data_IF_298858789687
#
_entry.id   IF_298858789687
#
_cell.length_a   1.000
_cell.length_b   1.000
_cell.length_c   1.000
_cell.angle_alpha   90.00
_cell.angle_beta   90.00
_cell.angle_gamma   90.00
#
_symmetry.space_group_name_H-M   'P 1'
#
loop_
_entity.id
_entity.type
_entity.pdbx_description
1 polymer ?
#
# COMPACT_ATOMS: atom_id res chain seq x y z
N UNK A 1 -16.44 -7.98 -12.66
CA UNK A 1 -15.96 -6.87 -11.24
C UNK A 1 -15.11 -6.38 -11.90
N UNK A 2 -15.41 -5.04 -12.14
CA UNK A 2 -14.86 -3.61 -12.58
C UNK A 2 -14.40 -3.42 -11.61
N UNK A 3 -12.62 -3.19 -11.85
CA UNK A 3 -11.97 -2.52 -11.24
C UNK A 3 -11.58 -0.97 -11.61
N UNK A 4 -11.62 -0.32 -10.92
CA UNK A 4 -10.66 1.43 -11.38
C UNK A 4 -9.35 1.26 -10.76
N UNK A 5 -8.76 1.19 -11.92
CA UNK A 5 -6.95 1.28 -11.67
C UNK A 5 -6.69 2.14 -12.65
N UNK A 6 -6.01 3.12 -11.86
CA UNK A 6 -5.41 4.32 -12.00
C UNK A 6 -3.72 4.40 -11.51
N UNK A 7 -3.04 4.75 -12.65
CA UNK A 7 -1.85 4.22 -12.60
C UNK A 7 -1.29 5.96 -12.60
N UNK A 8 -0.87 6.68 -11.47
CA UNK A 8 0.35 7.75 -11.59
C UNK A 8 1.59 7.43 -12.08
N UNK A 9 1.97 8.57 -12.89
CA UNK A 9 3.45 8.25 -13.22
C UNK A 9 3.78 9.47 -12.83
N UNK A 10 4.79 9.99 -12.04
CA UNK A 10 5.58 11.68 -11.53
C UNK A 10 6.36 11.36 -12.83
N UNK A 11 6.24 11.82 -14.18
CA UNK A 11 7.26 12.19 -14.72
C UNK A 11 7.59 13.44 -14.52
N UNK A 12 9.54 13.03 -14.38
CA UNK A 12 10.40 14.44 -14.64
C UNK A 12 10.94 13.89 -15.88
N UNK A 13 10.26 14.29 -16.66
CA UNK A 13 10.87 14.14 -18.07
C UNK A 13 9.83 14.10 -19.54
N UNK A 14 10.44 14.13 -20.65
CA UNK A 14 9.61 13.76 -21.74
C UNK A 14 8.87 12.74 -22.22
N UNK A 15 7.63 12.69 -22.25
CA UNK A 15 7.23 11.42 -23.29
C UNK A 15 7.81 12.00 -24.73
N UNK A 16 8.81 11.43 -25.49
CA UNK A 16 8.40 11.37 -27.04
C UNK A 16 7.57 10.31 -27.54
N UNK A 17 6.94 10.41 -28.11
CA UNK A 17 6.26 9.28 -28.93
C UNK A 17 7.27 8.64 -29.55
N UNK A 18 7.72 7.70 -29.02
CA UNK A 18 8.79 6.55 -30.10
C UNK A 18 8.05 5.29 -30.14
N UNK A 19 7.87 4.93 -31.05
CA UNK A 19 7.34 3.42 -31.45
C UNK A 19 7.28 2.59 -30.20
N UNK A 20 6.47 1.34 -29.76
CA UNK A 20 6.89 0.31 -28.99
C UNK A 20 8.03 -0.17 -29.19
N UNK A 21 9.50 0.36 -28.82
CA UNK A 21 10.50 -0.69 -28.88
C UNK A 21 11.37 -0.14 -27.69
N UNK A 22 11.42 -1.16 -26.59
CA UNK A 22 12.53 -1.55 -25.55
C UNK A 22 12.03 -0.61 -23.96
N UNK A 23 11.25 -1.33 -23.52
CA UNK A 23 11.15 -1.47 -22.29
C UNK A 23 12.90 -2.50 -21.79
N UNK A 24 12.95 -2.58 -20.62
CA UNK A 24 14.42 -3.15 -20.22
C UNK A 24 15.52 -2.88 -21.27
N UNK A 25 16.48 -1.90 -21.37
CA UNK A 25 17.53 -1.70 -21.84
C UNK A 25 18.01 -0.88 -20.93
N UNK A 26 19.14 -0.77 -19.84
CA UNK A 26 19.85 -0.30 -19.66
C UNK A 26 20.16 0.82 -20.55
N UNK A 27 20.09 2.31 -20.68
CA UNK A 27 21.02 3.28 -21.23
C UNK A 27 22.26 3.14 -20.39
N UNK A 28 22.94 2.84 -21.31
CA UNK A 28 24.52 3.12 -20.82
C UNK A 28 25.13 3.61 -19.64
N UNK A 29 25.39 3.44 -18.55
CA UNK A 29 25.61 4.56 -17.34
C UNK A 29 26.93 5.31 -17.56
N UNK A 30 26.22 6.70 -18.10
CA UNK A 30 27.64 7.54 -17.89
C UNK A 30 27.97 7.88 -16.53
N UNK A 31 29.09 7.74 -16.27
CA UNK A 31 30.09 7.90 -15.01
C UNK A 31 29.77 9.02 -14.63
N UNK A 32 28.82 9.32 -13.98
CA UNK A 32 28.08 10.25 -12.83
C UNK A 32 29.82 10.64 -12.01
N UNK A 33 30.09 11.89 -11.66
CA UNK A 33 30.86 12.11 -10.62
C UNK A 33 29.94 11.88 -9.34
N UNK A 34 30.75 10.81 -8.51
CA UNK A 34 30.08 10.69 -7.09
C UNK A 34 29.52 12.13 -6.72
N UNK A 35 28.27 12.15 -6.37
CA UNK A 35 27.77 13.66 -5.61
C UNK A 35 28.60 13.72 -4.16
N UNK A 36 28.98 15.03 -4.54
CA UNK A 36 29.71 15.23 -2.94
C UNK A 36 28.45 16.01 -2.32
N UNK A 37 28.08 14.49 -1.28
CA UNK A 37 26.75 14.98 -0.24
C UNK A 37 27.25 16.09 0.27
N UNK A 38 26.55 16.88 0.18
CA UNK A 38 26.26 18.13 1.16
C UNK A 38 25.92 16.85 2.76
N UNK A 39 26.22 17.92 3.50
CA UNK A 39 24.88 17.54 4.76
C UNK A 39 23.75 17.86 4.33
N UNK A 40 23.21 16.16 4.40
CA UNK A 40 21.49 16.74 4.56
C UNK A 40 20.99 17.55 5.35
N UNK A 41 20.28 18.37 4.65
CA UNK A 41 19.54 19.71 4.92
C UNK A 41 19.08 19.07 6.68
N UNK A 42 18.83 19.89 7.65
CA UNK A 42 18.70 19.82 9.44
C UNK A 42 17.82 19.43 9.68
N UNK A 43 16.28 19.91 8.41
CA UNK A 43 14.76 19.34 7.68
C UNK A 43 14.54 18.19 7.36
N UNK A 44 14.83 17.54 6.69
CA UNK A 44 15.14 16.24 6.19
C UNK A 44 14.88 15.08 7.20
N UNK A 45 14.03 14.55 6.13
CA UNK A 45 13.61 13.18 7.51
C UNK A 45 14.69 12.21 7.14
N UNK A 46 15.25 11.83 8.40
CA UNK A 46 16.40 10.95 8.44
C UNK A 46 15.35 9.36 7.33
N UNK A 47 16.02 8.70 6.99
CA UNK A 47 16.06 7.73 6.05
C UNK A 47 14.69 6.50 7.14
N UNK A 48 14.26 6.58 7.18
CA UNK A 48 13.26 5.17 7.80
C UNK A 48 13.06 5.83 9.23
N UNK A 49 13.09 7.83 9.14
CA UNK A 49 11.83 7.90 9.95
C UNK A 49 10.47 8.60 8.92
N UNK A 50 9.45 8.33 9.67
CA UNK A 50 8.49 9.13 9.73
C UNK A 50 8.01 10.25 9.82
N UNK A 51 7.40 11.02 9.12
CA UNK A 51 7.27 12.53 9.40
C UNK A 51 6.91 12.62 10.98
N UNK A 52 7.60 13.52 11.75
CA UNK A 52 7.28 13.84 12.94
C UNK A 52 8.42 13.25 13.85
N UNK A 53 9.36 12.29 13.40
CA UNK A 53 10.73 11.83 14.37
C UNK A 53 12.09 12.86 14.09
N UNK A 54 11.61 13.87 13.16
CA UNK A 54 12.99 14.66 13.38
C UNK A 54 12.95 16.21 12.59
N UNK A 55 11.54 16.40 13.96
CA UNK A 55 12.02 17.90 14.16
C UNK A 55 11.01 18.45 12.86
N UNK A 56 10.35 18.16 11.79
CA UNK A 56 9.61 18.34 11.21
C UNK A 56 8.13 19.13 11.79
N UNK A 57 7.50 21.18 11.32
CA UNK A 57 6.74 21.01 12.11
C UNK A 57 5.38 20.19 12.02
N UNK A 58 4.77 20.08 12.79
CA UNK A 58 3.34 18.97 12.89
C UNK A 58 2.75 19.14 12.38
N UNK A 59 2.46 20.33 11.16
CA UNK A 59 1.72 20.66 10.01
C UNK A 59 1.88 19.91 8.85
N UNK A 60 2.88 19.69 8.68
CA UNK A 60 3.96 19.05 8.12
C UNK A 60 3.81 17.41 7.85
N UNK A 61 3.58 17.05 9.39
CA UNK A 61 3.71 15.30 9.59
C UNK A 61 2.19 14.99 9.11
N UNK A 62 2.50 14.09 7.81
CA UNK A 62 1.26 13.38 7.39
C UNK A 62 0.69 12.74 8.81
N UNK A 63 -0.58 12.39 8.35
CA UNK A 63 -1.81 12.09 9.76
C UNK A 63 -1.10 11.01 10.47
N UNK A 64 -0.28 11.07 11.25
CA UNK A 64 -0.54 9.99 12.36
C UNK A 64 -1.58 10.31 12.98
N UNK A 65 -2.67 8.73 13.19
CA UNK A 65 -4.09 9.14 13.96
C UNK A 65 -3.81 9.65 14.88
N UNK A 66 -4.62 10.54 15.36
CA UNK A 66 -4.44 10.82 16.66
C UNK A 66 -5.45 10.05 16.89
N UNK A 67 -5.41 9.84 18.78
CA UNK A 67 -5.97 8.74 19.80
C UNK A 67 -7.80 9.87 19.38
N UNK A 68 -8.64 8.55 19.40
CA UNK A 68 -9.88 8.77 19.14
C UNK A 68 -10.14 7.71 17.83
N UNK A 69 -11.20 8.67 17.34
CA UNK A 69 -11.52 7.50 15.89
C UNK A 69 -11.28 7.95 15.00
N UNK A 70 -11.05 6.94 14.09
CA UNK A 70 -10.67 7.30 12.64
C UNK A 70 -11.21 8.55 12.29
N UNK A 71 -10.39 9.39 11.56
CA UNK A 71 -11.45 10.66 10.98
C UNK A 71 -12.18 10.00 10.36
N UNK A 72 -13.16 11.02 9.63
CA UNK A 72 -14.07 10.82 9.20
C UNK A 72 -13.77 12.14 7.53
N UNK A 73 -13.98 12.21 6.79
CA UNK A 73 -14.13 13.15 5.54
C UNK A 73 -14.92 12.12 4.28
N UNK A 74 -13.55 12.87 2.84
CA UNK A 74 -14.71 12.93 1.87
C UNK A 74 -14.38 11.53 0.55
N UNK A 75 -13.42 10.36 1.77
CA UNK A 75 -13.70 9.04 1.51
C UNK A 75 -13.92 8.14 2.75
N UNK A 76 -15.18 8.65 3.22
CA UNK A 76 -15.63 7.47 4.23
C UNK A 76 -16.36 6.58 3.54
N UNK A 77 -16.33 5.39 3.60
CA UNK A 77 -16.76 4.44 3.48
C UNK A 77 -16.02 4.19 1.95
N UNK A 78 -15.09 4.69 1.23
CA UNK A 78 -14.58 4.38 0.91
C UNK A 78 -13.29 3.25 0.56
N UNK A 79 -12.89 2.37 0.08
CA UNK A 79 -11.75 1.36 0.17
C UNK A 79 -10.70 2.04 -0.93
N UNK A 80 -9.61 2.38 -0.82
CA UNK A 80 -8.68 2.76 -1.71
C UNK A 80 -7.77 1.37 -1.37
N UNK A 81 -7.13 0.93 -2.46
CA UNK A 81 -6.21 0.00 -3.26
C UNK A 81 -5.40 1.29 -3.44
N UNK A 82 -3.73 0.58 -3.10
CA UNK A 82 -2.61 1.53 -3.47
C UNK A 82 -0.92 0.81 -3.54
N UNK A 83 -0.78 1.11 -4.57
CA UNK A 83 1.12 0.52 -5.00
C UNK A 83 1.85 1.69 -4.88
N UNK A 84 2.99 1.46 -4.69
CA UNK A 84 4.14 2.08 -5.27
C UNK A 84 4.86 1.64 -5.92
N UNK A 85 5.36 1.75 -7.65
CA UNK A 85 5.41 1.00 -8.45
C UNK A 85 7.19 0.45 -8.24
N UNK A 86 7.61 -0.56 -9.19
CA UNK A 86 8.92 -1.57 -9.32
C UNK A 86 9.45 -1.60 -7.74
N UNK A 87 10.47 -1.33 -7.21
CA UNK A 87 11.02 -1.75 -5.83
C UNK A 87 12.28 -3.28 -6.40
N UNK A 88 12.99 -3.93 -5.48
CA UNK A 88 13.84 -4.56 -5.47
C UNK A 88 12.96 -5.78 -5.85
N UNK A 89 13.59 -6.45 -7.21
CA UNK A 89 13.12 -7.90 -7.48
C UNK A 89 14.79 -8.48 -8.07
N UNK A 90 14.16 -10.09 -7.29
CA UNK A 90 14.89 -11.33 -7.79
C UNK A 90 14.69 -11.39 -9.26
N UNK A 91 16.37 -10.86 -10.11
CA UNK A 91 15.87 -11.16 -11.66
C UNK A 91 16.92 -12.84 -12.35
N UNK A 92 16.68 -13.29 -11.53
CA UNK A 92 17.10 -14.88 -12.01
C UNK A 92 18.67 -14.68 -11.36
N UNK A 93 19.41 -14.38 -10.95
CA UNK A 93 21.03 -13.59 -10.52
C UNK A 93 21.10 -13.66 -9.70
N UNK A 94 20.46 -12.23 -9.68
CA UNK A 94 20.47 -11.42 -8.26
C UNK A 94 19.69 -10.44 -7.77
N UNK A 95 19.35 -9.75 -6.44
CA UNK A 95 18.49 -8.85 -6.32
C UNK A 95 19.15 -7.44 -6.66
N UNK A 96 18.02 -6.94 -7.47
CA UNK A 96 18.29 -5.67 -8.65
C UNK A 96 17.17 -4.62 -8.41
N UNK A 97 17.40 -3.38 -8.22
CA UNK A 97 16.16 -2.37 -8.56
C UNK A 97 15.23 -2.41 -10.01
N UNK A 98 14.11 -2.54 -9.98
CA UNK A 98 13.37 -2.46 -11.72
C UNK A 98 14.07 -1.25 -12.54
N UNK A 99 15.04 0.02 -11.77
CA UNK A 99 15.35 0.88 -12.46
C UNK A 99 16.85 1.71 -11.11
N UNK A 100 17.56 1.84 -12.27
CA UNK A 100 18.33 2.13 -11.99
C UNK A 100 19.02 3.87 -11.44
N UNK A 101 19.71 4.10 -10.55
CA UNK A 101 19.78 5.19 -9.96
C UNK A 101 20.20 6.55 -11.19
N UNK A 102 18.90 7.47 -11.50
CA UNK A 102 19.02 8.33 -12.05
C UNK A 102 18.99 10.32 -11.45
N UNK A 103 19.90 11.05 -11.32
CA UNK A 103 19.87 12.13 -10.86
C UNK A 103 20.17 11.48 -8.90
N UNK A 104 20.45 10.62 -8.82
CA UNK A 104 20.94 10.66 -7.40
C UNK A 104 19.46 9.57 -6.34
N UNK A 105 18.46 9.95 -7.74
CA UNK A 105 17.30 9.17 -7.70
C UNK A 105 16.75 7.85 -8.09
N UNK A 106 16.43 6.71 -7.33
CA UNK A 106 15.89 5.18 -7.40
C UNK A 106 14.69 5.49 -7.45
N UNK A 107 14.08 5.02 -8.33
CA UNK A 107 12.55 5.34 -8.56
C UNK A 107 11.68 4.21 -7.49
N UNK A 108 11.94 3.61 -7.28
CA UNK A 108 11.79 2.20 -7.00
C UNK A 108 11.67 2.02 -4.98
N UNK A 109 12.09 3.80 -4.79
CA UNK A 109 11.96 4.00 -3.48
C UNK A 109 10.92 5.14 -3.23
N UNK A 110 11.58 5.94 -4.16
CA UNK A 110 10.58 7.20 -3.71
C UNK A 110 9.06 7.07 -4.06
N UNK A 111 8.63 6.56 -4.94
CA UNK A 111 7.20 5.50 -5.11
C UNK A 111 6.59 5.24 -4.11
N UNK A 112 7.22 4.09 -3.41
CA UNK A 112 7.11 3.58 -1.92
C UNK A 112 6.77 5.06 -0.89
N UNK A 113 7.38 6.21 -0.73
CA UNK A 113 7.14 7.19 -0.05
C UNK A 113 6.19 8.11 -0.42
N UNK A 114 5.54 7.96 -1.86
CA UNK A 114 4.95 9.02 -2.27
C UNK A 114 3.26 7.98 -2.10
N UNK A 115 3.37 6.33 -2.29
CA UNK A 115 2.43 5.96 -1.33
C UNK A 115 1.71 5.49 -0.10
N UNK A 116 3.03 5.98 0.55
CA UNK A 116 2.72 5.97 2.11
C UNK A 116 2.11 7.45 2.30
N UNK A 117 2.91 8.32 1.69
CA UNK A 117 1.71 9.46 2.04
C UNK A 117 0.38 10.12 1.50
N UNK A 118 0.54 9.28 0.23
CA UNK A 118 -1.42 9.35 -0.23
C UNK A 118 -2.10 7.96 0.78
N UNK A 119 -0.92 6.77 1.56
CA UNK A 119 -2.36 5.94 2.04
C UNK A 119 -2.65 6.88 3.17
N UNK A 120 -1.79 7.95 4.04
CA UNK A 120 -1.85 8.67 5.84
C UNK A 120 -3.14 9.31 5.03
N UNK A 121 -3.00 10.23 3.80
CA UNK A 121 -4.30 11.24 3.80
C UNK A 121 -5.60 10.50 3.66
N UNK A 122 -5.16 9.48 2.75
CA UNK A 122 -6.46 8.30 2.15
C UNK A 122 -7.27 8.07 4.20
N UNK A 123 -6.68 7.57 4.53
CA UNK A 123 -6.89 7.51 6.11
C UNK A 123 -7.39 7.78 6.56
N UNK A 124 -6.75 9.30 6.96
CA UNK A 124 -7.52 10.36 7.31
C UNK A 124 -8.59 11.04 6.73
N UNK A 125 -8.56 10.81 5.65
CA UNK A 125 -10.02 11.22 5.12
C UNK A 125 -11.02 10.31 4.46
N UNK A 126 -10.74 9.21 5.78
CA UNK A 126 -11.59 8.28 6.30
C UNK A 126 -11.74 6.92 5.35
N UNK A 127 -10.71 6.74 4.79
CA UNK A 127 -11.12 5.50 4.02
C UNK A 127 -10.46 4.54 4.04
N UNK A 128 -11.01 3.15 4.00
CA UNK A 128 -10.34 2.05 4.06
C UNK A 128 -9.06 1.83 3.64
N UNK A 129 -7.98 1.61 3.68
CA UNK A 129 -6.22 1.77 3.15
C UNK A 129 -5.95 -0.44 2.77
N UNK A 130 -5.86 -0.35 2.07
CA UNK A 130 -4.81 -1.57 1.42
C UNK A 130 -3.88 -1.48 0.85
N UNK A 131 -3.04 -1.47 0.93
CA UNK A 131 -1.14 -0.83 0.34
C UNK A 131 -0.85 -2.25 -0.14
N UNK A 132 -0.33 -2.24 -1.27
CA UNK A 132 0.29 -3.84 -2.18
C UNK A 132 1.97 -3.23 -1.90
N UNK A 133 2.59 -2.31 -1.26
CA UNK A 133 3.93 -2.84 -0.91
C UNK A 133 3.37 -1.99 0.91
N UNK A 134 4.71 -2.06 1.88
CA UNK A 134 4.58 -2.03 3.11
C UNK A 134 4.20 0.07 3.03
N UNK A 135 3.59 0.25 3.97
CA UNK A 135 3.47 1.87 4.08
C UNK A 135 4.29 2.14 5.41
N UNK A 136 5.16 3.41 5.18
CA UNK A 136 6.06 4.21 5.97
C UNK A 136 7.46 3.07 6.12
N UNK A 137 8.28 3.81 6.91
CA UNK A 137 9.80 2.98 7.15
C UNK A 137 9.65 2.38 8.26
N UNK A 138 9.70 0.53 8.16
CA UNK A 138 9.82 0.31 9.60
C UNK A 138 10.23 -1.45 9.69
N UNK A 139 11.59 -1.08 9.80
CA UNK A 139 12.64 -2.33 9.59
C UNK A 139 12.02 -3.57 10.74
N UNK A 140 11.78 -3.19 11.88
CA UNK A 140 11.17 -3.92 12.67
C UNK A 140 9.37 -4.60 12.35
N UNK A 141 9.56 -5.53 12.80
CA UNK A 141 8.17 -6.09 12.91
C UNK A 141 7.29 -7.27 13.72
N UNK A 142 6.27 -7.33 14.46
CA UNK A 142 5.92 -8.36 15.25
C UNK A 142 4.85 -8.60 14.13
N UNK A 143 4.30 -9.96 14.10
CA UNK A 143 2.97 -10.33 13.66
C UNK A 143 2.46 -11.40 14.77
N UNK A 144 1.74 -11.21 15.14
CA UNK A 144 0.54 -12.42 16.43
C UNK A 144 -0.51 -12.98 15.56
N UNK A 145 -0.32 -13.88 15.80
CA UNK A 145 -1.27 -14.89 15.06
C UNK A 145 -2.71 -15.49 16.39
N UNK A 146 -3.53 -15.28 16.11
CA UNK A 146 -4.96 -15.78 17.12
C UNK A 146 -4.30 -17.07 18.15
N UNK A 147 -3.51 -17.67 17.57
CA UNK A 147 -2.77 -18.82 18.19
C UNK A 147 -1.61 -18.58 19.08
N UNK A 148 -1.03 -17.33 19.33
CA UNK A 148 0.00 -17.08 19.96
C UNK A 148 -0.21 -16.90 21.30
N UNK A 149 0.66 -16.61 22.18
CA UNK A 149 0.57 -16.92 23.60
C UNK A 149 0.20 -15.40 24.06
N UNK A 150 0.66 -14.48 23.08
CA UNK A 150 0.46 -13.03 24.01
C UNK A 150 -0.95 -12.40 23.00
N UNK A 151 -1.62 -13.63 22.58
CA UNK A 151 -3.44 -13.12 21.82
C UNK A 151 -3.92 -13.62 23.40
N UNK A 152 -4.54 -12.50 23.73
CA UNK A 152 -6.29 -13.87 24.70
C UNK A 152 -7.57 -13.04 24.65
N UNK A 153 -8.19 -14.22 24.46
CA UNK A 153 -9.87 -14.00 24.32
C UNK A 153 -10.69 -13.81 25.79
N UNK A 154 -11.64 -12.72 25.49
CA UNK A 154 -12.64 -12.04 26.72
C UNK A 154 -14.08 -12.66 25.81
N UNK A 155 -14.85 -13.39 26.86
CA UNK A 155 -16.17 -13.75 25.92
C UNK A 155 -16.31 -14.86 25.12
N UNK A 156 -17.37 -15.03 24.57
CA UNK A 156 -17.83 -16.57 23.56
C UNK A 156 -16.85 -16.54 22.56
N UNK A 157 -16.13 -17.15 22.13
CA UNK A 157 -15.18 -17.02 20.82
C UNK A 157 -15.33 -18.81 20.53
N UNK A 158 -15.55 -18.97 19.34
CA UNK A 158 -15.53 -20.44 18.76
C UNK A 158 -14.59 -20.18 17.72
N UNK A 159 -13.68 -21.44 17.36
CA UNK A 159 -12.89 -22.05 16.55
C UNK A 159 -13.30 -22.33 15.42
N UNK A 160 -12.43 -21.76 14.06
CA UNK A 160 -13.21 -21.74 12.75
C UNK A 160 -12.21 -23.13 12.12
N UNK A 161 -13.05 -23.29 11.19
CA UNK A 161 -12.47 -24.67 10.56
C UNK A 161 -12.18 -24.65 8.95
N UNK A 162 -12.14 -23.83 9.09
CA UNK A 162 -11.96 -22.53 7.32
C UNK A 162 -11.00 -22.68 6.67
N UNK A 163 -10.30 -22.84 5.72
CA UNK A 163 -9.40 -23.30 4.55
C UNK A 163 -7.96 -22.13 4.57
N UNK A 164 -9.32 -20.67 4.48
CA UNK A 164 -8.57 -19.48 4.28
C UNK A 164 -8.07 -18.63 5.56
N UNK A 165 -6.89 -18.67 5.88
CA UNK A 165 -6.61 -18.15 6.59
C UNK A 165 -5.05 -17.67 6.61
N UNK A 166 -4.54 -16.25 8.07
CA UNK A 166 -3.06 -16.10 8.00
C UNK A 166 -3.00 -17.34 9.20
N UNK A 167 -1.35 -17.44 9.29
CA UNK A 167 -0.80 -18.81 9.97
C UNK A 167 -0.02 -19.87 9.76
N UNK A 168 -0.02 -20.89 10.04
CA UNK A 168 0.87 -22.04 10.24
C UNK A 168 -0.44 -23.04 9.79
N UNK A 169 -0.02 -24.13 8.92
CA UNK A 169 -0.25 -25.28 9.18
C UNK A 169 -1.00 -26.07 9.68
N UNK A 170 -1.72 -26.86 10.20
CA UNK A 170 -2.65 -26.89 11.52
C UNK A 170 -3.12 -26.25 12.37
N UNK A 171 -2.38 -25.13 12.79
CA UNK A 171 -2.99 -23.94 13.47
C UNK A 171 -4.83 -23.78 13.69
N UNK A 172 -5.40 -23.41 14.68
CA UNK A 172 -6.83 -22.66 14.79
C UNK A 172 -6.93 -21.67 13.43
N UNK A 173 -7.51 -21.92 12.46
CA UNK A 173 -7.42 -20.79 11.78
C UNK A 173 -7.66 -19.36 11.96
N UNK A 174 -8.96 -19.17 12.60
CA UNK A 174 -8.78 -17.81 13.06
C UNK A 174 -10.31 -18.52 14.06
N UNK A 175 -10.35 -17.46 15.21
CA UNK A 175 -11.85 -17.57 16.20
C UNK A 175 -12.66 -16.65 15.73
N UNK A 176 -13.63 -17.10 15.75
CA UNK A 176 -15.25 -16.01 16.09
C UNK A 176 -16.39 -15.74 16.64
N UNK A 177 -16.88 -14.61 16.31
CA UNK A 177 -17.65 -14.56 18.02
C UNK A 177 -18.92 -13.70 16.93
N UNK A 178 -20.18 -13.88 17.73
CA UNK A 178 -21.40 -13.10 17.13
C UNK A 178 -21.00 -11.26 17.80
N UNK A 179 -21.79 -10.40 16.86
CA UNK A 179 -21.76 -8.92 17.11
C UNK A 179 -22.75 -9.05 18.13
N UNK A 180 -22.63 -8.02 18.74
CA UNK A 180 -23.27 -7.55 20.08
C UNK A 180 -23.58 -6.27 20.24
N UNK A 181 -24.79 -5.61 20.52
CA UNK A 181 -24.83 -4.38 20.81
C UNK A 181 -24.27 -3.17 22.21
N UNK A 182 -23.87 -4.26 23.10
CA UNK A 182 -22.84 -4.08 24.04
C UNK A 182 -21.74 -4.90 23.77
N UNK A 183 -20.21 -4.37 23.76
CA UNK A 183 -19.47 -4.97 23.99
C UNK A 183 -19.44 -6.23 25.07
N UNK A 184 -18.89 -7.57 24.42
CA UNK A 184 -19.15 -8.92 25.44
C UNK A 184 -17.90 -9.94 25.44
N UNK A 185 -17.97 -9.47 24.12
CA UNK A 185 -16.06 -10.19 23.32
C UNK A 185 -15.19 -9.62 22.98
N UNK A 186 -13.76 -10.01 23.46
CA UNK A 186 -12.78 -9.01 22.54
C UNK A 186 -11.86 -9.84 22.43
N UNK A 187 -10.54 -9.83 21.95
CA UNK A 187 -9.50 -10.54 21.59
C UNK A 187 -8.38 -9.21 21.65
N UNK A 188 -7.40 -9.69 22.34
CA UNK A 188 -6.62 -8.67 22.28
C UNK A 188 -5.27 -8.94 21.93
N UNK A 189 -4.33 -8.28 21.20
CA UNK A 189 -3.31 -8.51 21.00
C UNK A 189 -1.76 -8.10 21.23
N UNK A 190 -0.81 -8.22 22.22
CA UNK A 190 -0.17 -7.56 22.92
C UNK A 190 1.03 -7.98 22.49
N UNK A 191 1.97 -7.19 21.18
CA UNK A 191 2.99 -7.43 20.72
C UNK A 191 4.18 -6.93 21.69
N UNK A 192 5.89 -7.78 21.60
CA UNK A 192 6.54 -7.53 21.88
C UNK A 192 7.84 -6.42 21.30
N UNK A 193 7.29 -5.27 21.24
CA UNK A 193 7.78 -4.37 20.55
C UNK A 193 9.63 -4.14 20.83
N UNK A 194 10.31 -4.36 19.36
CA UNK A 194 12.21 -4.60 19.82
C UNK A 194 12.32 -3.28 19.76
N UNK A 195 11.85 -2.32 19.47
CA UNK A 195 12.25 -1.01 19.17
C UNK A 195 11.46 0.17 19.33
N UNK A 196 11.20 1.00 20.28
CA UNK A 196 10.65 2.12 20.27
C UNK A 196 10.62 2.69 18.94
N UNK A 197 9.11 2.92 18.88
CA UNK A 197 9.02 4.09 16.99
C UNK A 197 7.21 3.78 16.55
N UNK A 198 7.31 4.15 14.84
CA UNK A 198 6.63 4.09 14.80
C UNK A 198 5.88 3.15 13.78
N UNK A 199 5.09 2.32 14.25
CA UNK A 199 4.90 1.30 13.57
C UNK A 199 3.37 1.54 12.65
N UNK A 200 3.33 1.17 11.51
CA UNK A 200 2.27 0.98 10.26
C UNK A 200 1.80 -0.60 10.98
N UNK A 201 0.36 -0.43 11.95
CA UNK A 201 -0.51 -1.57 11.99
C UNK A 201 -1.57 -2.29 11.26
N UNK A 202 -1.83 -3.46 10.88
CA UNK A 202 -2.31 -4.01 9.91
C UNK A 202 -3.20 -5.41 10.48
N UNK A 203 -4.70 -5.65 10.18
CA UNK A 203 -5.21 -6.28 10.15
C UNK A 203 -4.97 -7.68 9.18
N UNK A 204 -5.04 -8.66 9.07
CA UNK A 204 -5.56 -9.80 8.57
C UNK A 204 -6.92 -10.49 8.17
N UNK A 205 -7.51 -10.21 6.95
CA UNK A 205 -8.76 -9.93 6.74
C UNK A 205 -9.39 -11.22 5.98
N UNK A 206 -10.26 -11.81 6.68
CA UNK A 206 -10.90 -12.67 5.34
C UNK A 206 -12.49 -12.20 5.07
N UNK A 207 -13.03 -12.00 3.90
CA UNK A 207 -14.30 -11.99 3.58
C UNK A 207 -15.23 -12.97 3.90
N UNK A 208 -16.35 -12.33 3.91
CA UNK A 208 -17.70 -13.34 4.19
C UNK A 208 -19.06 -12.38 4.49
N UNK A 209 -20.05 -12.78 3.18
CA UNK A 209 -21.24 -12.14 3.43
C UNK A 209 -21.84 -11.88 4.92
N UNK A 210 -21.49 -12.54 6.06
CA UNK A 210 -22.41 -12.67 7.22
C UNK A 210 -20.86 -11.42 7.98
N UNK A 211 -19.86 -11.11 7.57
CA UNK A 211 -19.26 -10.66 8.61
C UNK A 211 -19.92 -8.78 8.73
N UNK A 212 -18.71 -8.28 9.61
CA UNK A 212 -19.36 -6.89 9.90
C UNK A 212 -18.83 -5.75 9.76
N UNK A 213 -18.78 -4.43 9.92
CA UNK A 213 -17.76 -3.50 10.04
C UNK A 213 -17.01 -3.76 11.16
N UNK A 214 -15.81 -4.53 11.16
CA UNK A 214 -15.09 -5.04 12.93
C UNK A 214 -14.77 -3.70 13.39
N UNK A 215 -14.34 -3.87 14.98
CA UNK A 215 -14.15 -2.44 15.29
C UNK A 215 -12.42 -3.05 15.95
N UNK A 216 -11.84 -2.26 15.30
CA UNK A 216 -10.17 -2.77 16.27
C UNK A 216 -9.91 -1.44 17.27
N UNK A 217 -9.54 -1.48 18.11
CA UNK A 217 -8.91 -0.67 19.13
C UNK A 217 -7.42 -0.64 19.28
N UNK A 218 -6.77 0.44 18.93
CA UNK A 218 -5.00 0.35 18.91
C UNK A 218 -4.82 0.85 19.84
N UNK A 219 -4.02 0.79 20.77
CA UNK A 219 -3.50 1.05 22.16
C UNK A 219 -2.30 1.68 21.90
N UNK A 220 -2.00 2.61 21.77
CA UNK A 220 -0.65 3.10 21.89
C UNK A 220 -0.11 4.35 22.81
N UNK A 221 1.36 4.70 22.60
CA UNK A 221 1.58 5.90 23.70
C UNK A 221 0.81 7.01 23.71
N UNK A 222 -0.03 7.76 22.42
CA UNK A 222 -0.94 8.74 22.49
C UNK A 222 -2.11 8.25 23.11
N UNK A 223 -2.37 6.87 23.37
CA UNK A 223 -3.83 6.92 23.76
C UNK A 223 -4.64 5.44 22.88
N UNK A 224 -5.78 5.64 22.50
CA UNK A 224 -6.35 4.85 22.06
C UNK A 224 -7.04 5.16 20.98
N UNK A 225 -6.75 4.39 19.14
CA UNK A 225 -7.11 4.86 18.35
C UNK A 225 -8.45 3.65 18.06
N UNK A 226 -9.65 4.32 17.52
CA UNK A 226 -10.53 3.13 16.88
C UNK A 226 -10.72 3.36 15.37
N UNK A 227 -10.45 2.09 14.74
CA UNK A 227 -10.77 1.81 13.32
C UNK A 227 -11.87 1.07 13.00
N UNK A 228 -12.35 1.15 12.35
CA UNK A 228 -13.85 -0.16 11.84
C UNK A 228 -13.23 -0.70 10.06
N UNK A 229 -12.97 -1.57 10.09
CA UNK A 229 -13.13 -2.39 8.56
C UNK A 229 -14.00 -3.05 8.04
N UNK A 230 -14.42 -2.84 7.14
CA UNK A 230 -15.84 -3.42 6.36
C UNK A 230 -15.61 -5.22 5.74
N UNK A 231 -15.21 -5.64 6.88
CA UNK A 231 -14.75 -7.35 6.45
C UNK A 231 -15.82 -7.98 5.34
N UNK A 232 -16.92 -7.47 5.00
CA UNK A 232 -17.97 -7.98 4.32
C UNK A 232 -17.81 -7.27 2.91
N UNK A 233 -16.72 -6.55 2.17
CA UNK A 233 -16.25 -5.41 1.12
C UNK A 233 -14.84 -5.86 0.66
N UNK A 234 -14.20 -6.33 1.91
CA UNK A 234 -12.86 -6.33 1.68
C UNK A 234 -12.13 -7.46 2.78
N UNK A 235 -11.41 -8.56 1.96
CA UNK A 235 -10.43 -9.47 2.22
C UNK A 235 -9.46 -10.29 1.51
N UNK A 236 -8.97 -11.25 2.71
CA UNK A 236 -7.93 -12.21 1.70
C UNK A 236 -6.59 -11.68 1.88
N UNK A 237 -6.06 -10.55 2.99
CA UNK A 237 -4.76 -10.08 2.81
C UNK A 237 -4.74 -9.01 4.12
N UNK A 238 -3.72 -7.89 4.37
CA UNK A 238 -3.47 -7.06 5.47
C UNK A 238 -4.15 -5.69 4.70
N UNK A 239 -5.14 -5.45 6.03
CA UNK A 239 -5.42 -4.05 5.82
C UNK A 239 -4.88 -2.86 7.01
N UNK A 240 -4.60 -1.68 6.15
CA UNK A 240 -4.29 -0.67 7.13
C UNK A 240 -5.22 -0.19 8.53
N UNK A 241 -4.76 -0.23 9.69
CA UNK A 241 -5.37 0.26 10.97
C UNK A 241 -4.68 1.57 11.24
N UNK A 242 -3.61 2.23 10.76
CA UNK A 242 -3.10 3.49 10.98
C UNK A 242 -1.69 3.14 11.55
N UNK A 243 -0.99 4.12 11.59
CA UNK A 243 0.13 3.92 11.75
C UNK A 243 0.57 4.83 13.40
N UNK A 244 0.98 4.16 14.42
CA UNK A 244 0.96 4.78 15.89
C UNK A 244 2.47 4.84 16.27
N UNK A 245 2.70 5.38 17.36
CA UNK A 245 4.09 5.32 18.35
C UNK A 245 3.66 4.16 19.16
N UNK A 246 4.88 3.14 19.88
CA UNK A 246 4.63 2.26 20.74
C UNK A 246 6.42 2.50 21.29
N UNK A 247 6.29 2.09 23.13
CA UNK A 247 7.10 1.75 23.55
C UNK A 247 7.84 0.72 23.38
N UNK A 248 9.06 0.09 23.10
CA UNK A 248 9.81 -0.88 23.68
C UNK A 248 9.12 -1.50 24.43
N UNK A 249 8.96 -3.15 24.42
CA UNK A 249 8.66 -4.16 25.34
C UNK A 249 6.92 -4.87 24.85
N UNK A 250 6.26 -5.23 26.31
CA UNK A 250 4.84 -5.41 25.94
C UNK A 250 4.64 -4.69 26.80
N UNK A 251 3.24 -3.75 26.66
CA UNK A 251 2.33 -3.11 27.49
C UNK A 251 0.78 -3.62 26.79
N UNK A 252 0.20 -3.80 27.40
CA UNK A 252 -1.35 -4.22 27.02
C UNK A 252 -2.26 -2.76 27.49
N UNK A 253 -1.65 -1.71 27.66
CA UNK A 253 -2.36 -0.64 28.10
C UNK A 253 -2.32 0.32 27.06
N UNK A 254 -0.59 0.28 26.55
CA UNK A 254 -0.58 1.85 25.66
C UNK A 254 0.44 0.30 24.48
N UNK A 255 0.34 -0.40 24.39
CA UNK A 255 1.50 -0.94 22.94
C UNK A 255 0.08 -2.53 22.78
N UNK A 256 -1.03 -2.32 22.17
CA UNK A 256 -2.16 -3.73 21.68
C UNK A 256 -3.34 -3.44 21.22
N UNK A 257 -3.59 -4.03 20.34
CA UNK A 257 -4.71 -4.17 19.30
C UNK A 257 -5.97 -4.81 19.92
N UNK A 258 -7.12 -4.56 20.07
CA UNK A 258 -8.09 -4.99 20.64
C UNK A 258 -9.29 -5.03 19.51
N UNK A 259 -9.56 -6.27 19.43
CA UNK A 259 -11.00 -6.74 18.02
C UNK A 259 -11.71 -6.83 19.01
N UNK A 260 -13.30 -5.79 18.83
CA UNK A 260 -14.08 -6.00 19.85
C UNK A 260 -15.55 -6.72 18.68
N UNK A 261 -16.29 -7.45 19.21
CA UNK A 261 -17.78 -7.72 19.20
C UNK A 261 -19.20 -6.68 18.90
N UNK A 262 -18.55 -5.02 19.36
CA UNK A 262 -19.76 -4.10 19.31
C UNK A 262 -19.90 -3.83 17.99
N UNK A 263 -21.01 -4.35 17.67
CA UNK A 263 -22.15 -3.94 16.46
C UNK A 263 -21.39 -2.34 15.94
N UNK A 264 -21.57 -1.95 14.97
CA UNK A 264 -21.62 -0.93 13.77
C UNK A 264 -22.84 0.22 14.08
N UNK A 265 -23.06 1.20 13.81
CA UNK A 265 -24.29 1.74 13.82
C UNK A 265 -24.59 2.40 12.60
N UNK A 266 -25.30 2.40 11.56
CA UNK A 266 -26.83 1.34 11.62
C UNK A 266 -25.69 -0.80 11.53
N UNK A 267 -26.32 -1.42 11.84
CA UNK A 267 -25.65 -2.72 12.19
C UNK A 267 -25.39 -3.36 10.68
N UNK A 268 -24.56 -4.21 10.68
CA UNK A 268 -24.40 -4.80 9.75
C UNK A 268 -23.28 -5.89 9.65
N UNK A 269 -24.15 -6.94 9.12
CA UNK A 269 -23.11 -8.87 9.43
C UNK A 269 -23.83 -8.86 10.61
N UNK A 270 -22.99 -9.98 11.27
CA UNK A 270 -23.41 -11.09 12.10
C UNK A 270 -22.41 -11.30 12.94
N UNK A 271 -20.89 -11.62 12.09
CA UNK A 271 -20.02 -12.13 12.87
C UNK A 271 -18.56 -11.33 12.82
N UNK A 272 -17.85 -11.34 13.81
CA UNK A 272 -16.45 -10.67 14.10
C UNK A 272 -15.17 -11.94 14.16
N UNK A 273 -14.06 -11.40 13.47
CA UNK A 273 -13.25 -12.80 13.51
C UNK A 273 -11.93 -12.01 13.67
N UNK A 274 -11.13 -13.11 14.66
CA UNK A 274 -10.09 -12.39 15.25
C UNK A 274 -8.60 -13.90 14.43
N UNK A 275 -8.23 -13.03 13.38
CA UNK A 275 -7.12 -13.78 12.88
C UNK A 275 -5.74 -12.79 13.18
N UNK A 276 -4.85 -12.58 12.27
CA UNK A 276 -3.77 -12.16 12.19
C UNK A 276 -3.18 -10.35 12.57
N UNK A 277 -3.12 -9.76 13.43
CA UNK A 277 -2.44 -8.54 13.42
C UNK A 277 -0.83 -8.48 13.43
N UNK A 278 -0.43 -7.71 12.48
CA UNK A 278 1.02 -6.98 12.16
C UNK A 278 1.19 -5.36 12.59
N UNK A 279 2.40 -5.48 13.17
CA UNK A 279 3.03 -4.39 13.59
C UNK A 279 4.39 -4.19 13.25
N UNK A 280 4.10 -2.73 12.02
CA UNK A 280 5.85 -3.10 11.19
C UNK A 280 5.63 -3.71 10.32
N UNK A 281 6.84 -3.34 9.51
CA UNK A 281 7.22 -3.91 7.78
C UNK A 281 8.33 -5.10 7.98
N UNK A 282 9.09 -4.91 9.16
CA UNK A 282 9.92 -5.97 8.80
C UNK A 282 11.15 -5.99 7.24
N UNK A 283 12.03 -6.89 6.87
CA UNK A 283 12.95 -7.10 6.43
C UNK A 283 12.08 -8.10 5.23
N UNK A 284 13.13 -8.22 4.30
CA UNK A 284 12.55 -9.13 3.18
C UNK A 284 12.68 -10.45 3.29
N UNK A 285 12.07 -11.39 4.35
CA UNK A 285 12.05 -12.93 4.26
C UNK A 285 11.75 -13.89 3.38
N UNK A 286 11.34 -13.69 2.01
CA UNK A 286 11.36 -14.65 0.76
C UNK A 286 12.65 -14.37 0.15
N UNK A 287 13.07 -16.24 0.41
CA UNK A 287 14.48 -16.46 -0.42
C UNK A 287 14.19 -16.54 -1.89
N UNK A 288 14.95 -16.48 -2.58
CA UNK A 288 14.97 -16.66 -4.14
C UNK A 288 16.28 -17.38 -4.01
N UNK A 289 17.02 -17.70 -5.21
CA UNK A 289 18.45 -18.48 -5.35
C UNK A 289 19.75 -17.86 -4.79
N UNK A 290 19.88 -16.89 -4.53
CA UNK A 290 20.71 -15.59 -3.94
C UNK A 290 20.77 -15.92 -2.50
N UNK A 291 19.35 -16.09 -1.74
CA UNK A 291 18.57 -15.80 -0.25
C UNK A 291 17.77 -14.95 -0.19
N UNK A 292 17.38 -14.03 0.90
CA UNK A 292 16.47 -13.11 1.05
C UNK A 292 17.70 -11.95 0.44
N UNK A 293 16.81 -10.52 0.02
CA UNK A 293 17.33 -9.69 -0.53
C UNK A 293 17.83 -8.75 0.32
N UNK A 294 18.00 -8.98 1.99
CA UNK A 294 18.75 -7.86 3.33
C UNK A 294 18.71 -6.75 3.02
N UNK A 295 17.19 -6.08 2.66
CA UNK A 295 16.60 -5.12 2.24
C UNK A 295 15.31 -5.16 2.89
N UNK A 296 15.06 -3.65 3.83
CA UNK A 296 14.01 -3.84 4.26
C UNK A 296 13.00 -4.04 3.44
N UNK A 297 11.23 -4.34 3.95
CA UNK A 297 10.52 -4.66 3.05
C UNK A 297 9.65 -3.86 2.80
N UNK A 298 9.60 -2.52 2.52
CA UNK A 298 9.26 -1.44 1.81
C UNK A 298 10.23 -1.21 0.82
N UNK A 299 11.31 -1.73 0.48
CA UNK A 299 12.24 -1.58 -0.62
C UNK A 299 12.10 -2.96 -1.74
N UNK A 300 11.75 -3.48 -0.70
CA UNK A 300 11.19 -4.87 -1.98
C UNK A 300 10.28 -4.63 -3.03
N UNK A 301 10.29 -5.22 -4.42
CA UNK A 301 8.94 -5.19 -5.13
C UNK A 301 7.72 -5.48 -4.45
N UNK A 302 6.46 -4.92 -5.05
CA UNK A 302 5.32 -5.28 -4.48
C UNK A 302 4.82 -7.01 -4.60
N UNK A 303 5.90 -7.53 -5.22
CA UNK A 303 5.06 -8.94 -5.36
C UNK A 303 5.30 -9.95 -4.04
N UNK A 304 6.58 -9.33 -3.43
CA UNK A 304 7.00 -10.15 -2.50
C UNK A 304 6.45 -9.92 -1.06
N UNK A 305 5.77 -8.65 -0.79
CA UNK A 305 4.97 -8.15 0.22
C UNK A 305 3.70 -8.99 -0.21
N UNK A 306 2.70 -9.46 -1.11
CA UNK A 306 1.81 -9.16 -1.65
C UNK A 306 2.00 -10.87 -1.34
N UNK A 307 2.83 -11.48 -1.44
CA UNK A 307 3.17 -13.08 -1.36
C UNK A 307 3.52 -13.46 -0.04
N UNK A 308 3.96 -12.42 0.75
CA UNK A 308 3.91 -12.21 2.30
C UNK A 308 2.79 -12.20 3.08
N UNK A 309 1.87 -11.92 2.22
CA UNK A 309 0.53 -11.17 2.88
C UNK A 309 -0.47 -12.17 2.33
N UNK A 310 -0.18 -12.79 1.42
CA UNK A 310 -1.38 -13.96 0.94
C UNK A 310 -1.64 -15.03 2.33
N UNK A 311 -2.75 -15.67 2.87
CA UNK A 311 -2.79 -16.78 3.80
C UNK A 311 -3.42 -18.06 3.13
N UNK A 312 -3.11 -18.83 3.78
CA UNK A 312 -3.36 -19.99 3.76
C UNK A 312 -4.30 -20.59 2.89
N UNK A 313 -4.48 -21.03 1.57
CA UNK A 313 -5.58 -21.55 0.80
C UNK A 313 -5.45 -20.56 -0.45
N UNK A 314 -4.92 -19.42 -0.40
CA UNK A 314 -5.05 -17.91 -1.46
C UNK A 314 -4.36 -18.58 -2.82
N UNK A 315 -4.91 -18.14 -3.79
CA UNK A 315 -3.72 -18.80 -5.36
C UNK A 315 -2.91 -18.44 -5.71
N UNK A 316 -1.85 -18.94 -6.08
CA UNK A 316 -0.01 -18.59 -5.93
C UNK A 316 -0.14 -17.38 -7.26
N UNK A 317 -0.92 -17.40 -8.12
CA UNK A 317 -1.57 -17.09 -9.78
C UNK A 317 -0.82 -15.31 -9.42
N UNK A 318 -1.65 -14.73 -7.95
CA UNK A 318 -1.51 -13.59 -7.66
C UNK A 318 -0.32 -12.60 -7.54
N UNK A 319 0.71 -13.59 -7.33
CA UNK A 319 2.00 -12.83 -7.09
C UNK A 319 3.21 -13.71 -7.79
N UNK A 320 2.25 -14.91 -8.93
CA UNK A 320 3.36 -15.93 -9.41
C UNK A 320 3.14 -15.91 -10.40
N UNK A 321 3.35 -15.92 -12.04
CA UNK A 321 3.52 -16.97 -13.25
C UNK A 321 4.28 -17.78 -12.88
N UNK A 322 4.70 -18.67 -13.31
CA UNK A 322 5.30 -19.73 -13.56
C UNK A 322 6.34 -19.14 -15.28
N UNK A 323 6.06 -19.03 -15.98
CA UNK A 323 6.48 -18.29 -17.50
C UNK A 323 6.81 -16.83 -17.17
N UNK A 324 6.86 -16.08 -15.89
CA UNK A 324 7.70 -14.52 -16.04
C UNK A 324 8.74 -14.69 -14.68
N UNK A 325 9.48 -13.67 -14.77
CA UNK A 325 10.55 -13.10 -13.62
C UNK A 325 9.75 -12.63 -12.46
N UNK A 326 10.47 -12.73 -11.71
CA UNK A 326 9.55 -12.02 -10.28
C UNK A 326 9.68 -10.39 -10.83
N UNK A 327 10.63 -9.30 -11.55
CA UNK A 327 10.14 -8.47 -12.07
C UNK A 327 8.77 -8.23 -12.84
N UNK A 328 8.54 -8.93 -13.67
CA UNK A 328 7.86 -8.99 -14.54
C UNK A 328 6.05 -9.32 -13.48
N UNK A 329 6.25 -10.39 -13.24
CA UNK A 329 4.94 -10.66 -12.47
C UNK A 329 4.81 -9.76 -11.08
N UNK A 330 6.10 -8.56 -10.49
CA UNK A 330 5.15 -7.32 -10.09
C UNK A 330 4.68 -6.52 -10.62
N UNK A 331 4.74 -6.35 -12.18
CA UNK A 331 3.76 -5.47 -13.21
C UNK A 331 2.24 -5.93 -12.90
N UNK A 332 1.79 -7.04 -12.44
CA UNK A 332 0.75 -7.66 -12.26
C UNK A 332 0.07 -8.02 -11.11
N UNK A 333 0.87 -7.77 -10.04
CA UNK A 333 0.65 -8.67 -8.50
C UNK A 333 0.20 -7.51 -7.56
N UNK A 334 0.34 -6.32 -7.80
CA UNK A 334 -0.57 -5.26 -7.27
C UNK A 334 -2.32 -4.98 -7.83
N UNK A 335 -2.25 -5.22 -8.78
CA UNK A 335 -3.38 -5.42 -9.50
C UNK A 335 -4.43 -6.48 -9.18
N UNK A 336 -3.76 -7.67 -9.18
CA UNK A 336 -4.53 -8.93 -9.36
C UNK A 336 -4.68 -9.10 -7.56
N UNK A 337 -3.83 -8.61 -6.61
CA UNK A 337 -4.34 -9.06 -5.49
C UNK A 337 -5.21 -7.69 -4.56
N UNK A 338 -5.55 -6.47 -5.65
CA UNK A 338 -6.41 -5.73 -5.26
C UNK A 338 -7.52 -6.15 -5.96
N UNK A 339 -7.68 -6.92 -7.04
CA UNK A 339 -9.08 -7.74 -7.22
C UNK A 339 -9.27 -8.59 -6.62
N UNK A 340 -8.44 -9.70 -5.93
CA UNK A 340 -8.64 -10.71 -4.81
C UNK A 340 -8.88 -9.72 -3.57
N UNK A 341 -8.50 -9.48 -2.76
CA UNK A 341 -9.28 -8.20 -2.14
C UNK A 341 -10.64 -7.64 -2.22
N UNK A 342 -11.14 -7.33 -3.35
CA UNK A 342 -12.35 -6.74 -3.52
C UNK A 342 -13.67 -7.67 -3.51
N UNK A 343 -14.20 -7.30 -2.82
CA UNK A 343 -15.05 -8.45 -2.31
C UNK A 343 -16.73 -7.06 -1.91
N UNK A 344 -16.71 -6.28 -3.66
CA UNK A 344 -17.41 -5.51 -3.52
C UNK A 344 -18.92 -6.31 -4.53
N UNK A 345 -19.88 -6.54 -3.72
CA UNK A 345 -21.13 -6.92 -4.76
C UNK A 345 -21.31 -6.10 -6.29
N UNK A 346 -21.28 -7.04 -7.67
CA UNK A 346 -21.32 -6.58 -8.98
C UNK A 346 -22.65 -5.33 -8.91
N UNK A 347 -22.39 -4.23 -9.43
CA UNK A 347 -22.75 -3.02 -9.28
C UNK A 347 -22.57 -1.64 -8.66
N UNK A 348 -21.31 -1.50 -7.81
CA UNK A 348 -21.09 -0.37 -7.23
C UNK A 348 -19.55 0.02 -7.35
N UNK A 349 -19.25 0.33 -8.26
CA UNK A 349 -17.75 0.56 -8.52
C UNK A 349 -17.16 1.80 -8.27
N UNK A 350 -18.34 2.64 -7.38
CA UNK A 350 -17.86 4.11 -7.22
C UNK A 350 -17.33 4.03 -5.76
N UNK A 351 -17.01 2.76 -4.96
CA UNK A 351 -16.62 2.71 -3.85
C UNK A 351 -14.99 2.39 -3.91
N UNK A 352 -14.46 1.83 -4.94
CA UNK A 352 -13.38 1.32 -4.94
C UNK A 352 -12.40 2.11 -5.75
N UNK A 353 -11.30 2.31 -5.27
CA UNK A 353 -10.13 3.35 -6.20
C UNK A 353 -8.95 2.42 -5.64
N UNK A 354 -8.23 2.42 -6.67
CA UNK A 354 -7.32 1.73 -7.29
C UNK A 354 -5.90 2.88 -8.02
N UNK A 355 -4.95 3.09 -7.13
CA UNK A 355 -4.00 4.30 -7.68
C UNK A 355 -2.79 3.54 -7.73
N UNK A 356 -1.75 3.64 -8.38
CA UNK A 356 -0.46 3.13 -8.38
C UNK A 356 0.13 4.41 -8.93
N UNK A 357 1.65 4.45 -8.26
CA UNK A 357 2.72 5.61 -8.08
C UNK A 357 4.03 5.47 -9.14
N UNK A 358 4.20 6.09 -9.72
CA UNK A 358 5.80 5.74 -10.73
C UNK A 358 6.23 7.05 -11.03
N UNK A 359 7.20 7.04 -11.09
CA UNK A 359 8.27 8.13 -11.65
C UNK A 359 9.08 7.90 -12.11
N UNK A 360 9.15 8.85 -13.49
CA UNK A 360 9.58 8.06 -14.75
C UNK A 360 11.42 9.53 -14.73
N UNK A 361 12.42 8.76 -15.22
CA UNK A 361 13.15 9.80 -15.80
C UNK A 361 13.03 10.09 -17.48
N UNK A 362 13.65 11.70 -17.69
CA UNK A 362 13.53 11.70 -19.00
C UNK A 362 14.81 10.76 -19.68
N UNK A 363 14.39 10.12 -20.98
CA UNK A 363 15.41 9.19 -21.49
C UNK A 363 16.42 10.45 -22.22
N UNK A 364 16.20 11.48 -22.27
CA UNK A 364 16.79 12.68 -23.16
C UNK A 364 18.13 13.13 -22.20
N UNK A 365 18.32 12.68 -21.25
CA UNK A 365 19.55 13.44 -20.52
C UNK A 365 19.05 14.26 -19.76
N UNK A 366 20.45 15.29 -19.28
CA UNK A 366 19.97 16.22 -18.45
C UNK A 366 19.33 17.73 -19.31
N UNK A 367 18.89 17.97 -20.46
CA UNK A 367 18.52 19.08 -21.00
C UNK A 367 17.02 18.87 -21.09
N UNK A 368 16.48 17.33 -20.51
CA UNK A 368 14.73 17.31 -21.01
C UNK A 368 14.03 18.47 -19.95
N UNK A 369 13.30 19.57 -20.74
CA UNK A 369 12.46 20.25 -20.19
C UNK A 369 11.21 19.51 -20.05
N UNK A 370 10.87 18.66 -19.79
CA UNK A 370 9.47 18.00 -19.66
C UNK A 370 9.62 17.87 -17.90
N UNK A 371 8.46 18.50 -17.78
CA UNK A 371 8.22 18.75 -15.87
C UNK A 371 6.85 18.00 -16.35
N UNK A 372 6.18 17.79 -15.02
CA UNK A 372 4.78 18.00 -14.34
C UNK A 372 4.26 15.94 -14.23
N UNK A 373 3.40 16.17 -13.55
CA UNK A 373 2.61 14.85 -13.54
C UNK A 373 1.66 14.22 -14.22
N UNK A 374 1.41 13.17 -14.81
CA UNK A 374 0.73 12.38 -15.87
C UNK A 374 -0.16 11.40 -15.14
N UNK A 375 -1.51 11.89 -15.57
CA UNK A 375 -2.29 10.47 -15.45
C UNK A 375 -2.56 9.42 -15.71
N UNK A 376 -2.57 7.99 -15.88
CA UNK A 376 -2.69 7.11 -17.23
C UNK A 376 -3.93 6.14 -16.66
N UNK A 377 -4.61 5.94 -18.00
CA UNK A 377 -6.00 5.00 -17.48
C UNK A 377 -6.24 4.50 -18.94
N UNK A 378 -6.99 3.28 -18.93
CA UNK A 378 -7.72 2.35 -19.48
C UNK A 378 -8.38 3.24 -20.45
N UNK A 379 -8.66 3.11 -22.37
CA UNK A 379 -9.22 3.38 -22.87
C UNK A 379 -9.90 2.48 -23.83
N UNK A 380 -9.98 1.15 -23.44
CA UNK A 380 -10.31 -0.33 -23.96
C UNK A 380 -9.70 -0.68 -25.45
N UNK A 381 -8.46 0.47 -25.43
CA UNK A 381 -8.24 -0.25 -27.15
C UNK A 381 -7.72 -1.68 -27.40
N UNK A 382 -7.11 -1.85 -26.27
CA UNK A 382 -6.31 -3.38 -26.36
C UNK A 382 -6.81 -4.42 -25.82
N UNK A 383 -7.80 -3.70 -24.65
CA UNK A 383 -8.79 -4.64 -23.66
C UNK A 383 -10.12 -4.34 -23.25
N UNK A 384 -10.98 -4.77 -25.10
CA UNK A 384 -12.08 -4.05 -24.83
C UNK A 384 -13.52 -4.54 -23.17
N UNK A 385 -14.18 -3.61 -23.03
CA UNK A 385 -14.95 -3.80 -21.79
C UNK A 385 -13.96 -4.07 -20.51
N UNK A 386 -12.88 -3.36 -20.38
CA UNK A 386 -12.29 -3.30 -18.91
C UNK A 386 -12.11 -2.04 -18.98
N UNK A 387 -12.27 -0.97 -19.59
CA UNK A 387 -12.17 0.58 -19.07
C UNK A 387 -13.47 0.67 -18.43
N UNK A 388 -13.38 1.83 -17.01
CA UNK A 388 -14.50 2.20 -16.62
C UNK A 388 -14.94 3.61 -16.73
N UNK A 389 -15.97 3.79 -17.05
CA UNK A 389 -16.37 5.46 -17.30
C UNK A 389 -15.81 6.72 -16.72
N UNK A 390 -15.25 6.54 -15.30
CA UNK A 390 -14.45 7.55 -14.32
C UNK A 390 -13.06 7.54 -14.23
N UNK A 391 -12.62 6.14 -15.11
CA UNK A 391 -11.18 6.49 -14.89
C UNK A 391 -10.30 7.41 -15.50
N UNK A 392 -10.52 7.94 -16.29
CA UNK A 392 -10.17 9.18 -17.27
C UNK A 392 -10.59 10.58 -16.18
N UNK A 393 -11.88 10.76 -15.93
CA UNK A 393 -11.94 12.46 -15.16
C UNK A 393 -11.14 11.89 -14.28
N UNK A 394 -10.49 10.51 -13.32
CA UNK A 394 -9.87 10.66 -12.04
C UNK A 394 -8.91 11.00 -12.66
N UNK A 395 -8.47 10.14 -13.19
CA UNK A 395 -6.46 10.65 -13.54
C UNK A 395 -6.84 11.98 -14.03
N UNK A 396 -7.54 12.65 -14.47
CA UNK A 396 -7.21 14.33 -14.98
C UNK A 396 -7.58 14.54 -13.71
N UNK A 397 -8.49 14.75 -12.75
CA UNK A 397 -8.49 15.45 -11.30
C UNK A 397 -7.48 15.35 -11.20
N UNK A 398 -6.79 14.41 -10.81
CA UNK A 398 -5.49 14.13 -9.94
C UNK A 398 -4.56 14.77 -10.62
N UNK A 399 -4.15 14.48 -11.47
CA UNK A 399 -2.90 15.00 -12.92
C UNK A 399 -2.96 16.69 -12.42
N UNK A 400 -3.99 17.20 -12.75
CA UNK A 400 -3.99 18.69 -12.55
C UNK A 400 -3.99 19.23 -11.17
N UNK A 401 -4.17 18.21 -10.18
CA UNK A 401 -4.14 18.66 -8.78
C UNK A 401 -2.64 18.92 -8.39
N UNK A 402 -2.51 17.82 -8.34
CA UNK A 402 -0.74 17.54 -7.93
C UNK A 402 0.38 18.63 -9.24
N UNK A 403 0.05 18.61 -10.68
CA UNK A 403 0.70 19.67 -11.36
C UNK A 403 0.57 21.03 -11.23
N UNK A 404 -0.87 21.55 -10.15
CA UNK A 404 -1.08 23.06 -9.61
C UNK A 404 -0.61 22.77 -8.82
N UNK A 405 -0.33 21.86 -7.49
CA UNK A 405 0.14 22.28 -6.39
C UNK A 405 1.67 22.35 -6.98
N UNK A 406 2.65 21.58 -7.88
CA UNK A 406 3.83 21.56 -8.06
C UNK A 406 4.08 23.04 -8.81
N UNK A 407 3.35 23.54 -9.39
CA UNK A 407 3.62 24.69 -9.84
C UNK A 407 3.11 26.19 -8.64
N UNK A 408 3.42 25.78 -7.94
CA UNK A 408 2.65 26.40 -6.95
C UNK A 408 3.94 26.77 -5.61
N UNK A 409 5.02 26.10 -6.37
CA UNK A 409 6.08 25.62 -5.03
C UNK A 409 7.51 26.54 -5.99
N UNK A 410 7.40 27.55 -5.07
CA UNK A 410 8.74 28.72 -5.29
C UNK A 410 9.91 28.70 -4.34
N UNK A 411 9.75 27.26 -3.64
CA UNK A 411 11.26 27.94 -2.92
C UNK A 411 12.39 27.37 -3.20
N UNK A 412 13.58 27.98 -3.74
CA UNK A 412 14.82 27.14 -4.08
C UNK A 412 15.20 25.43 -3.52
N UNK A 413 15.63 24.81 -3.78
CA UNK A 413 16.33 24.87 -5.49
C UNK A 413 15.09 24.02 -6.51
N UNK A 414 14.03 24.17 -6.33
CA UNK A 414 13.06 23.87 -7.22
C UNK A 414 12.82 24.87 -8.50
N UNK A 415 13.08 24.01 -9.74
CA UNK A 415 13.32 24.25 -11.21
C UNK A 415 12.57 25.16 -11.52
N UNK A 416 12.63 26.21 -12.04
CA UNK A 416 11.41 26.94 -12.62
C UNK A 416 10.69 26.33 -14.01
N UNK A 417 11.47 25.29 -14.59
CA UNK A 417 10.54 24.70 -15.83
C UNK A 417 9.17 24.30 -15.36
N UNK A 418 8.73 24.28 -13.62
CA UNK A 418 7.65 23.23 -13.57
C UNK A 418 6.42 24.42 -14.07
N UNK A 419 6.80 25.32 -14.22
CA UNK A 419 5.76 26.64 -15.04
C UNK A 419 5.60 26.24 -16.55
N UNK A 420 6.24 25.47 -17.11
CA UNK A 420 6.39 25.06 -18.40
C UNK A 420 5.55 23.37 -18.81
N UNK A 421 4.74 23.33 -18.30
CA UNK A 421 4.45 21.65 -18.23
C UNK A 421 3.61 21.66 -19.59
N UNK A 422 3.07 20.67 -19.82
CA UNK A 422 2.39 19.60 -20.48
C UNK A 422 1.09 20.72 -21.16
N UNK A 423 0.88 20.42 -22.07
CA UNK A 423 -0.78 20.55 -22.80
C UNK A 423 -1.78 19.45 -22.16
N UNK A 424 -1.38 18.35 -22.25
CA UNK A 424 -2.43 17.28 -21.63
C UNK A 424 -1.47 16.59 -20.59
N UNK A 425 -2.23 16.33 -19.22
CA UNK A 425 -1.72 15.72 -18.11
C UNK A 425 -2.14 14.21 -18.37
N UNK A 426 -2.94 13.59 -18.93
CA UNK A 426 -3.80 12.58 -18.95
C UNK A 426 -3.18 12.04 -20.63
N UNK A 427 -2.99 10.61 -19.84
CA UNK A 427 -2.44 9.30 -21.48
C UNK A 427 -3.31 8.33 -21.49
N UNK A 428 -4.23 7.91 -22.59
CA UNK A 428 -4.62 6.17 -22.65
C UNK A 428 -3.54 5.30 -22.39
N UNK A 429 -3.17 4.31 -21.94
CA UNK A 429 -2.24 3.73 -22.09
C UNK A 429 -2.95 2.14 -21.37
N UNK A 430 -2.91 1.64 -22.71
CA UNK A 430 -3.19 0.01 -22.25
C UNK A 430 -2.08 -1.23 -22.80
N UNK A 431 -0.93 -0.45 -23.59
CA UNK A 431 -0.10 -1.29 -23.97
C UNK A 431 0.85 -2.00 -22.84
N UNK A 432 1.69 -2.97 -23.05
CA UNK A 432 2.54 -3.58 -22.46
C UNK A 432 3.22 -2.89 -21.15
N UNK A 433 3.57 -1.55 -21.36
CA UNK A 433 4.55 -1.41 -20.51
C UNK A 433 3.64 -0.48 -19.13
N UNK A 434 2.18 -0.73 -19.04
CA UNK A 434 1.63 -0.11 -17.67
C UNK A 434 0.68 -1.47 -17.68
N UNK A 435 1.31 -2.44 -17.27
CA UNK A 435 0.33 -3.65 -16.67
C UNK A 435 -0.67 -3.36 -15.43
N UNK A 436 -0.67 -2.30 -14.82
CA UNK A 436 -1.41 -1.89 -14.07
C UNK A 436 -2.74 -1.57 -14.51
N UNK A 437 -2.41 -1.07 -15.40
CA UNK A 437 -3.92 -0.62 -15.29
C UNK A 437 -4.52 -1.19 -16.86
N UNK A 438 -3.73 -2.50 -17.39
CA UNK A 438 -3.95 -3.83 -18.34
C UNK A 438 -5.70 -4.67 -17.64
N UNK A 439 -6.29 -4.30 -18.91
CA UNK A 439 -7.36 -5.58 -18.74
C UNK A 439 -7.68 -6.52 -18.41
N UNK A 440 -6.70 -7.06 -18.88
CA UNK A 440 -6.29 -9.01 -19.38
C UNK A 440 -5.58 -9.09 -18.01
N UNK A 441 -4.51 -8.59 -17.11
CA UNK A 441 -4.16 -8.78 -15.66
C UNK A 441 -4.64 -8.31 -14.75
N UNK A 442 -6.57 -8.11 -14.87
CA UNK A 442 -7.77 -7.69 -14.17
C UNK A 442 -8.41 -9.27 -14.01
N UNK A 443 -7.85 -10.17 -14.73
CA UNK A 443 -8.80 -11.38 -14.63
C UNK A 443 -10.12 -11.48 -15.53
N UNK A 444 -10.55 -10.09 -16.07
CA UNK A 444 -11.50 -10.69 -17.05
C UNK A 444 -11.51 -11.32 -17.99
N UNK A 445 -12.25 -12.41 -18.16
CA UNK A 445 -13.08 -13.24 -18.82
C UNK A 445 -14.74 -13.00 -19.43
#
# INVERSE_FOLDING_TARGET
MNYFGIVFALLLGSMVSSPATQEGRDLPETPHPEPVRGPAPDNMPVKGALPGQSGVPKALLGPIAPAGAQPTGALSGRIVFTSGGHGLAWDGASWTTGRGVNWEMVEDYGNVDQMSMFAYYCFNAGATVVAMRPIGNQTNEVVLDNVDPEVTFQGAWADSVFTNYYGNAGDVPYRFTSVAATETATATYVPNIPVAGFYPVYTWVWHSTNRTSQLYRVRHTGGESQVRVPHYLVGGGWVYLGTYYFAAGSDAARGAVVISNLAPSPGVGSAVIADAIRFGNGMGSIARGGGVSGHPREHECARYWIQSSLGRGSPTWIYDDPSLIDSDDNVSAPIRMAREMNEEAAGNFYQRIYIGFHSNASGLGTNSSARGDIGLYNNDNLFPGTATSNQFRLAEIIATNVNNALKRITVPPFEVPWLNNRSSLTYARTDFAFGEIRGDRLGYE
#
